data_IF_308124617335
#
_entry.id   IF_308124617335
#
_cell.length_a   1.000
_cell.length_b   1.000
_cell.length_c   1.000
_cell.angle_alpha   90.00
_cell.angle_beta   90.00
_cell.angle_gamma   90.00
#
_symmetry.space_group_name_H-M   'P 1'
#
loop_
_entity.id
_entity.type
_entity.pdbx_description
1 polymer ?
#
# COMPACT_ATOMS: atom_id res chain seq x y z
N UNK A 1 30.12 31.07 27.42
CA UNK A 1 30.52 29.93 26.19
C UNK A 1 30.11 28.85 25.98
N UNK A 2 29.48 28.10 27.73
CA UNK A 2 29.02 26.79 27.69
C UNK A 2 27.47 26.40 26.76
N UNK A 3 26.78 27.52 27.08
CA UNK A 3 25.49 27.82 27.17
C UNK A 3 24.98 27.68 25.40
N UNK A 4 26.01 27.38 24.14
CA UNK A 4 25.94 27.62 23.06
C UNK A 4 26.20 26.01 22.23
N UNK A 5 26.97 25.25 23.32
CA UNK A 5 27.18 23.93 23.21
C UNK A 5 26.06 22.82 23.41
N UNK A 6 25.42 23.64 24.50
CA UNK A 6 24.14 22.64 24.92
C UNK A 6 22.73 22.46 23.62
N UNK A 7 22.89 23.50 22.65
CA UNK A 7 21.45 24.23 21.74
C UNK A 7 21.93 23.10 20.66
N UNK A 8 23.34 22.99 20.44
CA UNK A 8 23.62 22.08 19.06
C UNK A 8 23.35 20.68 19.32
N UNK A 9 23.63 20.12 21.01
CA UNK A 9 23.89 18.63 20.81
C UNK A 9 22.02 18.78 20.92
N UNK A 10 21.08 19.24 21.35
CA UNK A 10 19.63 18.81 21.05
C UNK A 10 19.10 19.05 20.27
N UNK A 11 19.56 19.60 19.20
CA UNK A 11 19.10 19.29 17.27
C UNK A 11 19.43 17.89 17.10
N UNK A 12 20.17 17.36 17.53
CA UNK A 12 20.87 15.77 17.23
C UNK A 12 20.01 14.61 17.24
N UNK A 13 18.77 14.97 18.24
CA UNK A 13 18.04 13.88 18.90
C UNK A 13 16.70 13.65 17.55
N UNK A 14 17.13 14.20 16.25
CA UNK A 14 16.47 13.59 15.36
C UNK A 14 16.45 12.53 14.85
N UNK A 15 15.69 11.20 15.07
CA UNK A 15 15.49 9.78 14.84
C UNK A 15 16.42 9.88 13.65
N UNK A 16 17.92 9.84 13.33
CA UNK A 16 18.29 9.11 12.05
C UNK A 16 18.37 8.25 11.09
N UNK A 17 17.29 7.22 11.87
CA UNK A 17 17.18 5.72 12.01
C UNK A 17 16.02 5.27 12.30
N UNK A 18 14.99 6.03 11.72
CA UNK A 18 13.18 5.26 11.58
C UNK A 18 13.29 3.95 11.25
N UNK A 19 13.89 3.05 11.57
CA UNK A 19 13.98 1.64 11.58
C UNK A 19 12.15 1.42 11.53
N UNK A 20 11.56 1.28 10.46
CA UNK A 20 10.35 0.73 10.11
C UNK A 20 10.23 -0.62 10.60
N UNK A 21 9.76 -1.06 11.75
CA UNK A 21 9.65 -2.30 12.08
C UNK A 21 8.27 -3.28 12.15
N UNK A 22 7.34 -2.21 12.00
CA UNK A 22 6.12 -2.93 11.60
C UNK A 22 5.70 -2.06 10.35
N UNK A 23 4.52 -2.73 9.87
CA UNK A 23 3.51 -1.68 8.87
C UNK A 23 2.71 -1.00 10.01
N UNK A 24 2.63 0.06 9.01
CA UNK A 24 1.43 0.95 10.16
C UNK A 24 0.58 1.28 9.27
N UNK A 25 -0.37 1.27 9.02
CA UNK A 25 -1.84 1.23 8.45
C UNK A 25 -3.00 1.69 9.43
N UNK A 26 -3.74 2.86 8.59
CA UNK A 26 -5.30 2.82 9.32
C UNK A 26 -6.03 2.82 8.35
N UNK A 27 -7.73 3.26 8.20
CA UNK A 27 -8.78 2.81 7.59
C UNK A 27 -8.97 4.68 7.38
N UNK A 28 -9.29 5.03 6.35
CA UNK A 28 -9.14 6.27 5.50
C UNK A 28 -10.77 6.80 5.88
N UNK A 29 -11.53 7.42 6.96
CA UNK A 29 -12.77 7.97 7.46
C UNK A 29 -13.65 8.45 6.17
N UNK A 30 -14.27 7.37 5.77
CA UNK A 30 -15.48 7.81 5.09
C UNK A 30 -16.33 7.07 5.79
N UNK A 31 -17.95 7.46 5.78
CA UNK A 31 -19.15 7.15 5.62
C UNK A 31 -19.45 5.96 4.62
N UNK A 32 -20.21 4.81 5.07
CA UNK A 32 -20.46 3.95 3.78
C UNK A 32 -19.45 3.34 3.29
N UNK A 33 -18.35 2.84 3.59
CA UNK A 33 -17.38 1.91 3.33
C UNK A 33 -18.15 0.67 2.79
N UNK A 34 -18.04 0.00 2.14
CA UNK A 34 -18.30 -1.67 2.11
C UNK A 34 -17.29 -2.32 2.08
N UNK A 35 -16.48 -2.02 2.57
CA UNK A 35 -14.96 -3.19 3.26
C UNK A 35 -14.48 -1.72 4.62
N UNK A 36 -14.51 -3.09 5.88
CA UNK A 36 -14.31 -2.94 6.58
C UNK A 36 -12.59 -3.77 6.96
N UNK A 37 -11.94 -3.19 7.35
CA UNK A 37 -10.29 -3.43 7.60
C UNK A 37 -9.85 -3.93 9.09
N UNK A 38 -9.54 -5.34 9.07
CA UNK A 38 -9.56 -5.28 10.70
C UNK A 38 -8.09 -5.19 11.14
N UNK A 39 -7.04 -6.31 9.91
CA UNK A 39 -5.91 -6.31 10.27
C UNK A 39 -5.17 -6.20 9.01
N UNK A 40 -4.03 -5.19 8.95
CA UNK A 40 -2.87 -5.42 7.78
C UNK A 40 -1.54 -5.72 8.35
N UNK A 41 -0.87 -6.80 8.06
CA UNK A 41 0.59 -6.89 8.81
C UNK A 41 1.43 -7.64 7.80
N UNK A 42 2.32 -7.39 7.78
CA UNK A 42 3.76 -7.71 6.42
C UNK A 42 4.74 -7.50 6.95
N UNK A 43 5.48 -8.77 6.60
CA UNK A 43 6.75 -9.20 6.97
C UNK A 43 7.66 -9.81 5.79
N UNK A 44 9.07 -9.66 6.18
CA UNK A 44 9.62 -8.44 7.27
C UNK A 44 9.65 -7.19 6.87
N UNK A 45 10.12 -6.73 7.76
CA UNK A 45 10.35 -5.11 8.04
C UNK A 45 11.21 -4.66 8.76
N UNK A 46 11.98 -3.90 7.69
CA UNK A 46 11.87 -3.18 6.52
C UNK A 46 11.58 -4.20 5.05
N UNK A 47 11.09 -4.11 4.57
CA UNK A 47 11.17 -4.44 3.02
C UNK A 47 12.14 -4.97 2.27
N UNK A 48 12.76 -5.95 2.03
CA UNK A 48 14.01 -5.57 1.54
C UNK A 48 13.57 -5.94 -0.46
N UNK A 49 14.36 -5.89 -1.04
CA UNK A 49 14.23 -5.58 -2.34
C UNK A 49 15.70 -6.18 -2.95
N UNK A 50 16.24 -6.93 -3.99
CA UNK A 50 15.40 -8.50 -4.04
C UNK A 50 15.56 -8.83 -2.17
N UNK A 51 13.72 -9.72 -2.35
CA UNK A 51 13.08 -10.23 -1.16
C UNK A 51 12.07 -10.88 -1.06
N UNK A 52 11.49 -12.11 -0.62
CA UNK A 52 10.23 -11.87 -0.32
C UNK A 52 9.63 -11.55 0.88
N UNK A 53 8.74 -10.84 1.04
CA UNK A 53 7.15 -10.68 1.98
C UNK A 53 6.08 -11.23 1.59
N UNK A 54 5.56 -11.79 2.80
CA UNK A 54 4.06 -11.75 3.31
C UNK A 54 3.39 -10.86 3.89
N UNK A 55 2.21 -10.46 3.09
CA UNK A 55 1.44 -10.23 3.77
C UNK A 55 0.20 -10.60 4.04
N UNK A 56 -0.25 -10.39 5.15
CA UNK A 56 -1.69 -10.86 5.89
C UNK A 56 -2.57 -10.13 5.96
N UNK A 57 -3.73 -10.29 5.57
CA UNK A 57 -4.83 -9.32 5.91
C UNK A 57 -6.13 -9.62 6.52
N UNK A 58 -7.25 -9.41 7.13
CA UNK A 58 -8.49 -9.67 7.64
C UNK A 58 -9.28 -8.23 7.19
N UNK A 59 -10.37 -8.40 6.57
CA UNK A 59 -11.23 -7.43 6.02
C UNK A 59 -12.58 -8.28 6.07
N UNK A 60 -13.41 -7.37 6.16
CA UNK A 60 -15.51 -7.82 6.37
C UNK A 60 -15.58 -7.13 4.91
N UNK A 61 -16.76 -7.42 4.57
CA UNK A 61 -17.33 -6.66 3.77
C UNK A 61 -18.85 -6.22 4.75
N UNK A 62 -19.09 -4.62 4.73
CA UNK A 62 -20.35 -4.16 5.16
C UNK A 62 -21.22 -4.50 4.42
N UNK A 63 -20.95 -4.08 3.21
CA UNK A 63 -21.95 -4.98 1.80
C UNK A 63 -21.41 -5.11 0.65
N UNK A 64 -22.62 -6.11 -0.02
CA UNK A 64 -22.49 -6.47 -1.23
C UNK A 64 -20.92 -5.56 -2.05
N UNK A 65 -19.89 -5.93 -2.80
CA UNK A 65 -19.49 -5.49 -3.71
C UNK A 65 -19.20 -6.42 -4.78
N UNK A 66 -19.96 -5.47 -5.60
CA UNK A 66 -19.85 -6.29 -7.19
C UNK A 66 -19.12 -5.29 -8.73
N UNK A 67 -18.19 -6.44 -9.45
CA UNK A 67 -18.10 -5.91 -10.45
C UNK A 67 -16.99 -5.45 -10.20
N UNK A 68 -15.99 -5.36 -11.34
CA UNK A 68 -14.52 -4.94 -11.35
C UNK A 68 -13.96 -4.00 -10.02
N UNK A 69 -13.08 -4.19 -9.09
CA UNK A 69 -12.45 -3.12 -8.68
C UNK A 69 -11.98 -2.25 -9.30
N UNK A 70 -11.70 -0.76 -9.82
CA UNK A 70 -11.18 -0.12 -9.97
C UNK A 70 -10.39 0.54 -8.67
N UNK A 71 -9.26 0.59 -8.33
CA UNK A 71 -8.45 1.10 -7.74
C UNK A 71 -7.35 2.09 -7.80
N UNK A 72 -7.24 3.23 -6.85
CA UNK A 72 -6.49 4.44 -7.20
C UNK A 72 -5.55 4.38 -6.04
N UNK A 73 -4.24 4.36 -6.65
CA UNK A 73 -3.00 4.14 -5.41
C UNK A 73 -2.15 5.68 -5.69
N UNK A 74 -2.12 6.46 -4.13
CA UNK A 74 -1.45 7.73 -3.77
C UNK A 74 -0.49 7.37 -3.35
N UNK A 75 1.02 7.35 -3.89
CA UNK A 75 2.19 6.86 -2.88
C UNK A 75 3.30 8.58 -2.87
N UNK A 76 3.37 8.43 -1.80
CA UNK A 76 4.36 9.62 -0.70
C UNK A 76 5.55 8.41 -0.62
N UNK A 77 7.22 9.03 -1.07
CA UNK A 77 8.42 9.27 -0.61
C UNK A 77 9.05 9.91 0.53
N UNK A 78 9.14 10.20 1.68
CA UNK A 78 9.62 11.06 2.54
C UNK A 78 11.45 10.98 2.35
N UNK A 79 11.84 11.96 1.38
CA UNK A 79 13.54 11.83 1.75
C UNK A 79 13.54 13.23 2.11
N UNK A 80 14.82 13.05 2.83
CA UNK A 80 15.31 14.05 3.60
C UNK A 80 14.52 14.90 4.40
N UNK A 81 13.19 14.58 4.87
CA UNK A 81 12.32 15.15 5.85
C UNK A 81 11.23 15.71 4.96
N UNK A 82 10.99 15.44 3.57
CA UNK A 82 10.69 16.31 1.96
C UNK A 82 9.69 14.94 1.50
N UNK A 83 8.22 15.15 2.03
CA UNK A 83 7.69 13.97 1.49
C UNK A 83 7.14 14.43 -0.56
N UNK A 84 7.89 13.59 -1.21
CA UNK A 84 7.42 13.17 -2.39
C UNK A 84 6.72 12.73 -3.11
N UNK A 85 6.01 12.90 -4.01
CA UNK A 85 5.08 12.22 -4.40
C UNK A 85 5.55 11.37 -5.52
N UNK A 86 5.62 9.76 -5.69
CA UNK A 86 5.37 8.97 -6.73
C UNK A 86 4.58 9.14 -7.64
N UNK A 87 5.11 9.41 -9.13
CA UNK A 87 4.14 9.44 -9.94
C UNK A 87 3.82 7.98 -10.68
N UNK A 88 2.73 8.04 -11.51
CA UNK A 88 2.79 7.01 -12.37
C UNK A 88 3.59 6.89 -13.49
N UNK A 89 4.57 5.41 -13.77
CA UNK A 89 5.69 5.61 -14.59
C UNK A 89 4.84 4.56 -15.13
N UNK A 90 5.57 3.95 -16.88
CA UNK A 90 5.41 2.67 -17.30
C UNK A 90 6.78 1.93 -17.23
N UNK A 91 7.37 0.74 -16.97
CA UNK A 91 8.29 0.08 -16.37
C UNK A 91 7.69 -1.18 -17.65
N UNK A 92 8.20 -1.38 -18.29
CA UNK A 92 8.64 -2.95 -19.26
C UNK A 92 6.56 -3.03 -19.67
N UNK A 93 6.22 -1.86 -20.11
CA UNK A 93 4.80 -1.78 -21.03
C UNK A 93 3.47 -2.23 -19.65
N UNK A 94 4.14 -1.77 -18.27
CA UNK A 94 2.99 -1.67 -17.40
C UNK A 94 3.16 -0.62 -15.98
N UNK A 95 1.87 -0.27 -15.95
CA UNK A 95 1.97 0.51 -14.58
C UNK A 95 2.26 0.32 -13.71
N UNK A 96 3.40 1.29 -12.82
CA UNK A 96 3.97 1.19 -12.03
C UNK A 96 3.96 2.86 -10.90
N UNK A 97 3.32 2.82 -9.67
CA UNK A 97 3.38 4.07 -8.90
C UNK A 97 2.24 4.71 -8.59
N UNK A 98 1.98 5.83 -8.55
CA UNK A 98 0.89 6.50 -8.26
C UNK A 98 -0.57 6.67 -9.45
N UNK A 99 -0.79 5.47 -9.67
CA UNK A 99 -1.14 5.16 -10.91
C UNK A 99 -3.21 4.78 -10.62
N UNK A 100 -3.95 4.68 -11.44
CA UNK A 100 -5.21 4.61 -10.90
C UNK A 100 -5.20 2.55 -11.81
N UNK A 101 -5.62 1.80 -11.59
CA UNK A 101 -5.73 0.18 -11.80
C UNK A 101 -6.85 0.07 -11.76
N UNK A 102 -7.46 -0.30 -12.96
CA UNK A 102 -8.53 -0.40 -13.49
C UNK A 102 -9.22 -1.85 -12.98
N UNK A 103 -8.70 -2.64 -12.20
CA UNK A 103 -8.99 -4.16 -11.60
C UNK A 103 -7.51 -4.46 -11.07
N UNK A 104 -8.51 -4.70 -9.61
CA UNK A 104 -7.33 -5.36 -8.52
C UNK A 104 -7.03 -6.66 -8.65
N UNK A 105 -7.52 -7.49 -9.15
CA UNK A 105 -7.70 -8.14 -9.10
C UNK A 105 -6.23 -9.00 -10.10
N UNK A 106 -6.36 -8.35 -11.24
CA UNK A 106 -5.49 -8.13 -12.39
C UNK A 106 -4.17 -7.54 -11.79
N UNK A 107 -3.64 -6.47 -10.98
CA UNK A 107 -3.16 -5.97 -10.22
C UNK A 107 -2.14 -7.12 -9.13
N UNK A 108 -2.87 -7.81 -7.91
CA UNK A 108 -2.80 -8.43 -7.37
C UNK A 108 -1.77 -10.42 -7.82
N UNK A 109 -2.73 -10.29 -9.16
CA UNK A 109 -1.74 -11.74 -9.60
C UNK A 109 -0.69 -11.31 -10.22
N UNK A 110 -0.19 -9.84 -10.34
CA UNK A 110 0.97 -9.08 -11.06
C UNK A 110 1.95 -9.14 -9.92
N UNK A 111 1.58 -9.09 -9.09
CA UNK A 111 2.21 -9.26 -7.61
C UNK A 111 2.99 -10.27 -7.08
N UNK A 112 2.07 -11.39 -7.04
CA UNK A 112 1.58 -12.56 -6.15
C UNK A 112 1.68 -13.76 -7.41
N UNK A 113 3.05 -14.74 -7.41
CA UNK A 113 3.01 -16.10 -8.45
C UNK A 113 2.03 -17.07 -7.59
N UNK A 114 1.24 -16.73 -6.20
CA UNK A 114 0.64 -17.44 -5.61
C UNK A 114 -0.64 -17.36 -5.65
N UNK A 115 -1.26 -16.51 -6.53
CA UNK A 115 -1.96 -15.08 -6.40
C UNK A 115 -2.88 -15.56 -8.17
N UNK A 116 -4.10 -16.12 -8.43
CA UNK A 116 -4.41 -16.51 -9.58
C UNK A 116 -5.79 -16.03 -9.65
N UNK A 117 -6.79 -15.73 -10.80
CA UNK A 117 -7.38 -14.32 -11.13
C UNK A 117 -8.92 -15.50 -10.68
N UNK A 118 -8.90 -16.77 -10.14
CA UNK A 118 -9.78 -17.77 -9.75
C UNK A 118 -9.72 -17.41 -8.49
N UNK A 119 -8.62 -17.18 -7.73
CA UNK A 119 -8.99 -16.99 -6.17
C UNK A 119 -9.59 -15.42 -5.79
N UNK A 120 -9.72 -14.65 -6.82
CA UNK A 120 -10.74 -13.50 -6.75
C UNK A 120 -12.49 -14.36 -6.49
N UNK A 121 -12.44 -13.29 -5.37
CA UNK A 121 -14.07 -13.56 -5.23
C UNK A 121 -14.94 -13.13 -6.57
N UNK A 122 -15.67 -14.42 -6.84
CA UNK A 122 -16.75 -14.25 -8.17
C UNK A 122 -17.58 -13.02 -8.35
N UNK A 123 -17.77 -12.36 -7.85
CA UNK A 123 -18.43 -11.30 -7.31
C UNK A 123 -17.96 -9.98 -7.87
N UNK A 124 -16.51 -9.95 -7.79
CA UNK A 124 -15.50 -8.90 -8.24
C UNK A 124 -15.14 -9.05 -9.50
N UNK A 125 -15.41 -10.44 -10.12
CA UNK A 125 -14.80 -10.86 -11.81
C UNK A 125 -15.58 -9.88 -12.94
N UNK A 126 -14.87 -9.86 -13.81
CA UNK A 126 -15.87 -9.00 -15.08
C UNK A 126 -17.30 -9.55 -15.43
N UNK A 127 -18.32 -8.99 -15.34
CA UNK A 127 -19.68 -9.80 -15.47
C UNK A 127 -19.41 -9.70 -17.12
N UNK A 128 -19.62 -11.24 -17.63
CA UNK A 128 -19.65 -11.13 -18.74
C UNK A 128 -20.95 -10.83 -19.44
N UNK A 129 -21.03 -9.74 -19.68
CA UNK A 129 -22.56 -8.95 -20.74
C UNK A 129 -22.41 -10.31 -21.31
N UNK A 130 -23.91 -10.78 -21.60
CA UNK A 130 -24.27 -12.02 -22.27
C UNK A 130 -24.66 -11.40 -24.06
N UNK A 131 -23.26 -11.78 -24.50
CA UNK A 131 -23.74 -11.42 -26.02
C UNK A 131 -24.30 -12.42 -27.23
#
# INVERSE_FOLDING_TARGET
MLKFAIITTLLALGCVECVYNKLQWKQCDKPNQGLEIVTADLTPMPVTSPGNAVITFKAHTTRPIKGVLRTKLDIMRTVSGIPLPVRCYIVDGKEVGSCTYPDLCALIKELSDTFTLESCAEELKPHKLFT
#
